data_IF_267386062858
#
_entry.id   IF_267386062858
#
_cell.length_a   1.000
_cell.length_b   1.000
_cell.length_c   1.000
_cell.angle_alpha   90.00
_cell.angle_beta   90.00
_cell.angle_gamma   90.00
#
_symmetry.space_group_name_H-M   'P 1'
#
loop_
_entity.id
_entity.type
_entity.pdbx_description
1 polymer ?
#
# COMPACT_ATOMS: atom_id res chain seq x y z
N UNK A 1 17.75 -21.40 10.90
CA UNK A 1 17.16 -19.95 10.67
C UNK A 1 15.77 -20.81 10.62
N UNK A 2 14.71 -19.85 11.05
CA UNK A 2 13.38 -19.83 11.16
C UNK A 2 13.02 -19.25 9.76
N UNK A 3 12.87 -19.19 9.03
CA UNK A 3 12.17 -19.09 7.36
C UNK A 3 11.49 -17.46 7.58
N UNK A 4 11.63 -16.59 6.55
CA UNK A 4 11.72 -15.32 6.45
C UNK A 4 10.31 -15.10 5.72
N UNK A 5 8.98 -15.36 6.77
CA UNK A 5 7.43 -14.75 6.32
C UNK A 5 7.45 -14.31 4.95
N UNK A 6 6.80 -14.60 4.07
CA UNK A 6 6.37 -14.12 2.50
C UNK A 6 5.84 -12.70 2.61
N UNK A 7 6.33 -11.11 2.12
CA UNK A 7 6.18 -10.67 2.26
C UNK A 7 5.56 -9.89 0.60
N UNK A 8 4.24 -9.71 0.19
CA UNK A 8 3.68 -9.06 -0.94
C UNK A 8 3.99 -7.90 -1.55
N UNK A 9 4.50 -7.16 -2.24
CA UNK A 9 4.82 -5.57 -1.94
C UNK A 9 4.12 -5.13 -3.55
N UNK A 10 3.41 -4.78 -3.13
CA UNK A 10 1.85 -3.78 -3.80
C UNK A 10 2.24 -2.48 -4.77
N UNK A 11 2.67 -2.56 -6.00
CA UNK A 11 3.15 -1.39 -6.80
C UNK A 11 2.45 -1.29 -7.46
N UNK A 12 1.16 -0.14 -7.96
CA UNK A 12 0.66 0.33 -9.28
C UNK A 12 1.14 1.55 -9.73
N UNK A 13 1.13 1.41 -11.18
CA UNK A 13 1.57 2.43 -12.25
C UNK A 13 1.48 2.62 -13.00
N UNK A 14 1.19 3.94 -13.61
CA UNK A 14 0.09 4.16 -14.31
C UNK A 14 0.40 5.08 -15.75
N UNK A 15 1.75 5.54 -15.85
CA UNK A 15 2.68 6.48 -16.77
C UNK A 15 3.91 5.51 -17.20
N UNK A 16 4.28 5.61 -18.74
CA UNK A 16 5.28 5.25 -19.00
C UNK A 16 6.44 6.08 -18.59
N UNK A 17 6.22 7.65 -18.28
CA UNK A 17 7.37 8.24 -17.87
C UNK A 17 7.88 7.38 -16.60
N UNK A 18 7.33 7.05 -15.49
CA UNK A 18 7.73 6.55 -14.71
C UNK A 18 8.54 5.52 -14.30
N UNK A 19 8.77 4.56 -16.02
CA UNK A 19 9.04 3.33 -15.75
C UNK A 19 10.44 3.52 -15.27
N UNK A 20 11.01 4.45 -15.19
CA UNK A 20 12.54 4.42 -14.45
C UNK A 20 12.50 4.68 -13.36
N UNK A 21 11.59 5.11 -12.67
CA UNK A 21 11.35 5.04 -10.83
C UNK A 21 10.60 3.77 -10.39
N UNK A 22 9.95 3.09 -11.40
CA UNK A 22 9.42 1.71 -10.97
C UNK A 22 10.20 0.77 -10.93
N UNK A 23 11.42 0.76 -12.01
CA UNK A 23 13.03 -0.10 -12.55
C UNK A 23 13.52 -0.19 -10.55
N UNK A 24 13.65 1.60 -10.39
CA UNK A 24 14.53 1.93 -9.02
C UNK A 24 13.88 1.53 -7.94
N UNK A 25 12.64 1.34 -7.73
CA UNK A 25 11.90 0.97 -6.78
C UNK A 25 12.70 -0.37 -6.18
N UNK A 26 11.53 -1.27 -7.71
CA UNK A 26 11.69 -2.52 -7.75
C UNK A 26 13.48 -3.44 -7.02
N UNK A 27 14.57 -2.43 -8.00
CA UNK A 27 15.45 -2.53 -7.26
C UNK A 27 15.89 -2.41 -6.22
N UNK A 28 15.71 -1.41 -5.18
CA UNK A 28 16.17 -0.91 -3.80
C UNK A 28 14.90 -2.16 -3.08
N UNK A 29 14.30 -2.70 -3.54
CA UNK A 29 13.60 -3.62 -2.64
C UNK A 29 14.44 -5.21 -2.62
N UNK A 30 14.80 -5.33 -3.85
CA UNK A 30 15.04 -6.71 -4.12
C UNK A 30 16.69 -6.34 -3.42
N UNK A 31 17.37 -5.55 -3.96
CA UNK A 31 18.44 -4.93 -2.90
C UNK A 31 18.65 -5.49 -1.26
N UNK A 32 17.49 -4.94 -0.67
CA UNK A 32 17.19 -5.36 0.82
C UNK A 32 18.01 -6.31 1.22
N UNK A 33 18.04 -6.65 2.73
CA UNK A 33 18.04 -7.61 3.65
C UNK A 33 17.19 -8.50 3.85
N UNK A 34 16.12 -8.48 3.51
CA UNK A 34 14.68 -9.43 3.66
C UNK A 34 14.79 -9.49 2.33
N UNK A 35 14.93 -10.81 2.18
CA UNK A 35 14.74 -11.95 0.82
C UNK A 35 13.69 -12.63 0.67
N UNK A 36 12.54 -13.02 1.66
CA UNK A 36 11.20 -13.77 1.19
C UNK A 36 10.52 -11.85 0.82
N UNK A 37 10.40 -11.91 -0.25
CA UNK A 37 10.11 -10.30 -1.10
C UNK A 37 9.09 -10.93 -2.28
N UNK A 38 7.60 -10.82 -2.74
CA UNK A 38 7.49 -10.64 -3.91
C UNK A 38 6.67 -9.21 -3.94
N UNK A 39 7.52 -8.61 -5.42
CA UNK A 39 6.78 -7.74 -5.82
C UNK A 39 6.00 -7.53 -7.07
N UNK A 40 4.94 -7.28 -6.95
CA UNK A 40 3.44 -7.42 -7.73
C UNK A 40 3.20 -6.10 -8.18
N UNK A 41 3.85 -5.64 -9.53
CA UNK A 41 3.33 -4.61 -10.28
C UNK A 41 2.08 -4.40 -11.07
N UNK A 42 1.31 -3.46 -10.89
CA UNK A 42 0.15 -3.26 -11.41
C UNK A 42 -0.18 -2.01 -12.58
N UNK A 43 0.41 -2.63 -13.86
CA UNK A 43 0.34 -1.85 -14.76
C UNK A 43 -0.69 -0.80 -15.35
N UNK A 44 -1.59 -0.10 -14.89
CA UNK A 44 -2.96 0.33 -14.50
C UNK A 44 -3.30 0.74 -15.66
N UNK A 45 -3.99 0.85 -16.68
CA UNK A 45 -4.44 0.77 -18.10
C UNK A 45 -3.13 1.27 -19.08
N UNK A 46 -2.12 0.97 -18.76
CA UNK A 46 -0.88 1.25 -19.60
C UNK A 46 0.44 -0.07 -19.75
N UNK A 47 -0.43 -0.42 -21.60
CA UNK A 47 0.59 -2.12 -21.57
C UNK A 47 1.91 -1.95 -22.00
N UNK A 48 2.26 -0.62 -22.38
CA UNK A 48 3.98 -0.32 -22.42
C UNK A 48 4.41 -0.48 -21.27
N UNK A 49 4.15 -0.31 -19.71
CA UNK A 49 4.93 -0.80 -18.54
C UNK A 49 4.69 -2.17 -18.16
N UNK A 50 3.30 -2.91 -18.90
CA UNK A 50 3.41 -3.67 -18.86
C UNK A 50 4.49 -4.91 -19.24
N UNK A 51 4.76 -4.64 -20.72
CA UNK A 51 5.73 -5.10 -21.24
C UNK A 51 7.28 -4.79 -21.10
N UNK A 52 7.37 -3.75 -20.67
CA UNK A 52 8.15 -3.36 -20.34
C UNK A 52 8.56 -3.92 -19.11
N UNK A 53 8.26 -4.23 -18.26
CA UNK A 53 8.02 -4.83 -16.53
C UNK A 53 8.41 -6.05 -16.58
N UNK A 54 7.38 -7.00 -17.13
CA UNK A 54 7.65 -8.25 -17.44
C UNK A 54 9.37 -8.67 -18.04
N UNK A 55 9.46 -8.22 -19.37
CA UNK A 55 11.05 -8.13 -19.77
C UNK A 55 11.83 -8.02 -19.38
N UNK A 56 12.11 -6.37 -18.35
CA UNK A 56 13.59 -6.08 -17.62
C UNK A 56 13.47 -6.48 -16.33
N UNK A 57 12.22 -6.65 -15.50
CA UNK A 57 12.44 -7.13 -14.06
C UNK A 57 12.23 -8.34 -13.91
N UNK A 58 13.19 -9.34 -13.27
CA UNK A 58 13.22 -10.68 -12.52
C UNK A 58 12.56 -10.63 -11.23
N UNK A 59 11.91 -11.76 -11.29
CA UNK A 59 11.58 -12.00 -9.50
C UNK A 59 10.35 -10.93 -9.23
N UNK A 60 9.51 -11.03 -10.07
CA UNK A 60 8.36 -10.08 -9.96
C UNK A 60 7.34 -10.48 -10.53
N UNK A 61 5.99 -10.12 -10.56
CA UNK A 61 4.83 -10.16 -10.83
C UNK A 61 4.08 -8.95 -11.05
N UNK A 62 3.94 -9.35 -13.00
CA UNK A 62 3.53 -7.76 -13.36
C UNK A 62 1.85 -8.10 -14.18
N UNK A 63 0.99 -7.49 -13.12
CA UNK A 63 -0.77 -8.14 -13.90
C UNK A 63 -1.04 -6.06 -14.45
N UNK A 64 -1.74 -6.68 -15.45
CA UNK A 64 -2.18 -5.72 -15.92
C UNK A 64 -4.16 -4.85 -16.28
N UNK A 65 -4.02 -4.19 -15.28
CA UNK A 65 -5.77 -3.38 -15.66
C UNK A 65 -6.03 -2.91 -17.25
N UNK A 66 -6.73 -3.63 -18.01
CA UNK A 66 -6.87 -3.25 -19.61
C UNK A 66 -7.35 -1.54 -19.35
N UNK A 67 -8.02 -1.14 -18.50
CA UNK A 67 -8.40 -0.18 -18.57
C UNK A 67 -7.58 1.25 -17.11
N UNK A 68 -7.49 1.99 -17.24
CA UNK A 68 -7.22 3.03 -15.91
C UNK A 68 -8.19 2.91 -14.87
N UNK A 69 -7.48 2.68 -13.53
CA UNK A 69 -8.59 1.99 -12.36
C UNK A 69 -8.14 2.93 -10.94
N UNK A 70 -7.13 3.74 -10.95
CA UNK A 70 -5.95 4.17 -10.44
C UNK A 70 -5.37 3.63 -9.43
N UNK A 71 -5.01 4.14 -8.16
CA UNK A 71 -4.09 3.52 -7.28
C UNK A 71 -5.38 2.46 -6.42
N UNK A 72 -6.27 3.07 -5.69
CA UNK A 72 -6.78 2.09 -4.79
C UNK A 72 -7.34 1.21 -5.21
N UNK A 73 -8.41 1.00 -6.63
CA UNK A 73 -8.66 -0.03 -7.16
C UNK A 73 -7.37 -1.49 -7.21
N UNK A 74 -6.38 -0.54 -8.02
CA UNK A 74 -5.07 -1.39 -8.22
C UNK A 74 -4.67 -1.81 -6.91
N UNK A 75 -4.27 -1.66 -5.68
CA UNK A 75 -4.18 -2.17 -5.10
C UNK A 75 -4.92 -3.47 -4.07
N UNK A 76 -6.20 -2.80 -4.04
CA UNK A 76 -7.47 -3.55 -3.58
C UNK A 76 -7.42 -4.87 -4.23
N UNK A 77 -7.46 -4.74 -5.65
CA UNK A 77 -7.32 -6.09 -6.59
C UNK A 77 -6.49 -7.04 -6.41
N UNK A 78 -5.12 -6.19 -6.32
CA UNK A 78 -3.73 -7.95 -5.70
C UNK A 78 -4.36 -8.24 -3.89
N UNK A 79 -4.76 -7.24 -3.03
CA UNK A 79 -5.16 -8.06 -1.90
C UNK A 79 -6.53 -9.04 -2.39
N UNK A 80 -7.23 -9.06 -3.52
CA UNK A 80 -8.36 -10.25 -3.79
C UNK A 80 -7.41 -11.39 -4.08
N UNK A 81 -6.14 -10.84 -5.62
CA UNK A 81 -5.83 -11.89 -5.99
C UNK A 81 -5.30 -12.94 -6.03
N UNK A 82 -3.98 -12.24 -4.71
CA UNK A 82 -2.76 -12.54 -4.39
C UNK A 82 -2.98 -13.10 -2.53
N UNK A 83 -2.49 -14.25 -2.57
CA UNK A 83 -2.23 -14.40 -1.22
C UNK A 83 -0.92 -14.81 -0.47
N UNK A 84 -0.92 -13.82 1.02
CA UNK A 84 0.48 -13.80 1.44
C UNK A 84 0.19 -13.62 2.93
N UNK A 85 1.57 -13.61 3.99
CA UNK A 85 0.92 -13.61 5.19
C UNK A 85 0.95 -12.16 5.52
N UNK A 86 2.08 -11.40 4.95
CA UNK A 86 2.41 -9.81 5.05
C UNK A 86 2.14 -9.12 3.78
N UNK A 87 1.39 -7.99 3.59
CA UNK A 87 1.22 -6.96 1.97
C UNK A 87 2.09 -5.48 2.71
N UNK A 88 2.66 -5.27 1.79
CA UNK A 88 3.32 -3.68 1.88
C UNK A 88 2.58 -3.16 0.68
N UNK A 89 1.63 -1.95 0.91
CA UNK A 89 1.27 -1.18 0.03
C UNK A 89 1.86 0.03 -0.34
N UNK A 90 2.42 0.27 -1.49
CA UNK A 90 3.51 1.42 -2.07
C UNK A 90 3.30 1.77 -3.29
N UNK A 91 4.74 3.00 -3.84
CA UNK A 91 3.65 3.24 -5.19
C UNK A 91 5.19 3.11 -5.94
N UNK A 92 5.21 3.26 -7.26
CA UNK A 92 6.05 3.28 -7.82
C UNK A 92 7.13 4.32 -8.27
N UNK A 93 7.25 5.13 -7.19
CA UNK A 93 8.28 6.25 -6.93
C UNK A 93 9.32 6.74 -5.17
N UNK A 94 9.30 5.20 -4.74
CA UNK A 94 9.91 5.14 -4.01
C UNK A 94 10.98 4.36 -3.80
N UNK A 95 12.10 4.61 -3.04
CA UNK A 95 13.59 3.91 -2.46
C UNK A 95 12.79 3.49 -0.82
N UNK A 96 13.71 1.82 -1.12
CA UNK A 96 13.65 1.35 0.37
C UNK A 96 14.78 1.46 0.84
N UNK A 97 14.74 2.00 2.02
CA UNK A 97 16.82 1.43 2.23
C UNK A 97 16.42 -0.04 3.06
N UNK A 98 18.17 -0.70 3.02
CA UNK A 98 18.35 -1.85 2.60
C UNK A 98 17.75 -2.78 3.84
N UNK A 99 17.58 -1.95 5.22
CA UNK A 99 16.66 -2.99 6.02
C UNK A 99 15.38 -2.46 6.56
N UNK A 100 14.84 -1.56 5.45
CA UNK A 100 13.44 -1.02 5.70
C UNK A 100 12.45 -2.35 5.72
N UNK A 101 11.84 -2.95 4.99
CA UNK A 101 11.60 -3.95 5.03
C UNK A 101 11.36 -5.00 6.52
N UNK A 102 12.77 -5.15 6.49
CA UNK A 102 13.43 -5.69 7.92
C UNK A 102 12.82 -5.45 9.21
N UNK A 103 13.04 -4.26 9.01
CA UNK A 103 13.16 -3.53 10.28
C UNK A 103 11.70 -3.07 10.59
N UNK A 104 10.98 -3.11 9.51
CA UNK A 104 9.25 -3.05 9.94
C UNK A 104 8.65 -4.32 10.09
N UNK A 105 8.81 -5.45 9.60
CA UNK A 105 8.81 -6.67 10.05
C UNK A 105 8.95 -7.18 11.42
N UNK A 106 9.86 -6.44 12.01
CA UNK A 106 10.25 -6.66 13.39
C UNK A 106 9.31 -5.65 14.42
N UNK A 107 9.50 -4.59 13.87
CA UNK A 107 8.19 -3.69 14.41
C UNK A 107 6.67 -4.74 14.69
N UNK A 108 6.32 -5.08 13.32
CA UNK A 108 5.33 -5.79 13.24
C UNK A 108 4.72 -7.02 14.06
N UNK A 109 6.06 -7.58 14.15
CA UNK A 109 5.64 -9.02 15.13
C UNK A 109 6.10 -8.08 16.66
N UNK A 110 6.76 -7.05 16.95
CA UNK A 110 6.56 -6.64 18.36
C UNK A 110 5.22 -5.87 18.51
N UNK A 111 4.65 -4.85 17.81
CA UNK A 111 3.76 -4.55 17.97
C UNK A 111 2.35 -5.15 17.84
N UNK A 112 2.56 -6.05 16.71
CA UNK A 112 1.34 -7.00 16.49
C UNK A 112 1.48 -8.16 15.86
N UNK A 113 1.73 -9.33 16.98
CA UNK A 113 2.42 -10.39 16.45
C UNK A 113 1.36 -11.55 15.46
N UNK A 114 0.14 -10.81 15.58
CA UNK A 114 -0.81 -12.11 15.29
C UNK A 114 -1.33 -11.04 13.40
N UNK A 115 -0.27 -10.20 13.02
CA UNK A 115 -0.71 -9.70 11.69
C UNK A 115 -1.63 -8.47 12.22
N UNK A 116 -2.67 -8.17 12.95
CA UNK A 116 -3.65 -7.93 12.67
C UNK A 116 -3.32 -5.92 13.41
N UNK A 117 -3.03 -5.63 12.37
CA UNK A 117 -2.43 -4.10 12.82
C UNK A 117 -1.97 -3.24 11.29
N UNK A 118 -1.35 -2.14 11.64
CA UNK A 118 -0.39 -1.24 10.11
C UNK A 118 0.79 -0.65 10.93
N UNK A 119 1.70 -1.25 10.33
CA UNK A 119 2.80 -0.37 10.39
C UNK A 119 3.63 0.65 9.14
N UNK A 120 3.24 1.98 9.52
CA UNK A 120 3.57 2.62 8.81
C UNK A 120 5.30 2.76 8.15
N UNK A 121 5.36 3.05 6.96
CA UNK A 121 6.76 2.92 6.16
C UNK A 121 7.14 4.00 5.53
N UNK A 122 6.36 5.81 5.75
CA UNK A 122 6.47 6.96 5.28
C UNK A 122 6.55 7.89 6.37
N UNK A 123 5.14 8.51 7.30
CA UNK A 123 5.57 9.41 8.31
C UNK A 123 4.96 8.78 9.37
N UNK A 124 5.30 9.71 10.69
CA UNK A 124 4.64 9.41 12.09
C UNK A 124 3.25 10.46 11.90
N UNK A 125 2.07 9.54 12.22
CA UNK A 125 0.95 9.92 11.91
C UNK A 125 0.22 10.11 10.31
N UNK A 126 0.93 9.03 9.53
CA UNK A 126 0.24 8.62 8.15
C UNK A 126 0.74 7.65 7.68
N UNK A 127 -0.87 6.81 6.86
CA UNK A 127 -0.91 5.78 6.32
C UNK A 127 -0.72 5.69 5.03
N UNK A 128 0.13 6.47 4.28
CA UNK A 128 0.49 6.79 2.96
C UNK A 128 0.96 5.38 2.31
N UNK A 129 1.89 4.82 2.82
CA UNK A 129 2.46 3.47 2.72
C UNK A 129 2.62 3.11 4.19
N UNK A 130 2.48 1.64 3.70
CA UNK A 130 2.50 0.68 5.09
C UNK A 130 2.70 -0.86 5.07
N UNK A 131 2.82 -1.35 5.99
CA UNK A 131 2.63 -3.13 5.94
C UNK A 131 1.74 -3.64 6.88
N UNK A 132 0.67 -4.28 6.41
CA UNK A 132 -0.63 -5.51 7.34
C UNK A 132 -0.57 -6.30 6.87
N UNK A 133 -0.60 -7.16 7.89
CA UNK A 133 -0.92 -8.62 7.83
C UNK A 133 -2.39 -9.27 6.80
N UNK A 134 -2.11 -10.56 6.72
CA UNK A 134 -3.31 -10.99 6.04
C UNK A 134 -4.91 -11.18 7.05
N UNK A 135 -4.68 -11.25 8.16
CA UNK A 135 -5.52 -11.07 9.19
C UNK A 135 -6.38 -9.66 9.35
N UNK A 136 -5.00 -8.40 8.99
CA UNK A 136 -5.82 -7.08 8.90
C UNK A 136 -6.66 -7.33 7.07
N UNK A 137 -6.23 -7.57 6.39
CA UNK A 137 -7.15 -7.45 4.88
C UNK A 137 -8.39 -8.22 4.97
N UNK A 138 -8.32 -9.57 5.82
CA UNK A 138 -9.34 -9.98 5.80
C UNK A 138 -10.75 -9.05 6.90
N UNK A 139 -10.32 -8.62 7.51
CA UNK A 139 -11.52 -8.27 8.24
C UNK A 139 -12.49 -7.49 7.71
N UNK A 140 -11.66 -6.74 6.37
CA UNK A 140 -12.19 -5.78 5.20
C UNK A 140 -13.21 -6.74 4.34
N UNK A 141 -14.75 -6.09 4.04
CA UNK A 141 -15.04 -6.86 2.86
C UNK A 141 -15.00 -6.95 1.56
N UNK A 142 -14.91 -7.96 1.18
CA UNK A 142 -14.36 -8.84 -0.32
C UNK A 142 -12.50 -7.92 -0.24
N UNK A 143 -11.83 -8.15 1.12
CA UNK A 143 -10.55 -7.80 1.02
C UNK A 143 -9.92 -6.35 0.60
N UNK A 144 -10.96 -5.67 0.77
CA UNK A 144 -10.59 -4.20 0.25
C UNK A 144 -10.26 -3.31 1.20
N UNK A 145 -8.95 -3.34 1.40
CA UNK A 145 -8.26 -2.38 2.87
C UNK A 145 -9.02 -0.67 2.45
N UNK A 146 -8.45 -0.43 1.37
CA UNK A 146 -9.04 0.75 1.30
C UNK A 146 -10.63 1.53 0.52
N UNK A 147 -11.10 2.18 1.10
CA UNK A 147 -12.66 1.88 0.55
C UNK A 147 -12.77 2.51 -1.05
N UNK A 148 -13.28 1.66 -1.77
CA UNK A 148 -13.62 1.73 -2.87
C UNK A 148 -14.30 2.71 -3.37
N UNK A 149 -15.43 3.78 -2.78
CA UNK A 149 -15.68 4.66 -2.79
C UNK A 149 -14.72 5.70 -3.49
N UNK A 150 -13.70 5.97 -3.24
CA UNK A 150 -12.69 6.75 -3.67
C UNK A 150 -11.85 6.57 -5.01
N UNK A 151 -11.18 7.22 -5.59
CA UNK A 151 -10.44 6.90 -6.53
C UNK A 151 -8.80 7.20 -6.65
N UNK A 152 -8.38 7.59 -5.30
CA UNK A 152 -6.66 7.87 -5.57
C UNK A 152 -6.58 9.06 -3.85
N UNK A 153 -7.37 9.68 -3.58
CA UNK A 153 -6.80 10.38 -2.59
C UNK A 153 -8.23 10.24 -1.21
N UNK A 154 -8.12 10.38 0.03
CA UNK A 154 -8.27 10.16 1.11
C UNK A 154 -8.30 8.83 1.76
N UNK A 155 -8.22 7.86 1.12
CA UNK A 155 -8.53 6.50 1.73
C UNK A 155 -7.43 6.25 2.82
N UNK A 156 -5.87 6.79 2.29
CA UNK A 156 -5.12 6.67 3.09
C UNK A 156 -4.96 6.98 4.44
N UNK A 157 -6.04 8.48 4.73
CA UNK A 157 -6.30 8.99 6.07
C UNK A 157 -7.98 8.44 6.65
N UNK A 158 -8.09 7.79 6.04
CA UNK A 158 -9.72 7.30 6.58
C UNK A 158 -9.06 5.93 7.12
N UNK A 159 -7.72 5.02 6.23
CA UNK A 159 -6.96 3.90 7.18
C UNK A 159 -6.58 4.49 8.21
N UNK A 160 -5.98 5.55 8.13
CA UNK A 160 -5.53 5.92 9.40
C UNK A 160 -6.45 6.20 10.30
N UNK A 161 -7.70 7.19 10.50
CA UNK A 161 -8.63 6.81 10.83
C UNK A 161 -9.23 5.45 12.09
N UNK A 162 -9.48 4.87 10.87
CA UNK A 162 -9.64 3.28 11.50
C UNK A 162 -8.43 2.42 12.47
N UNK A 163 -6.97 2.55 11.95
CA UNK A 163 -6.07 2.38 12.82
C UNK A 163 -5.84 2.79 14.18
N UNK A 164 -6.31 4.11 14.14
CA UNK A 164 -6.10 4.86 15.49
C UNK A 164 -7.37 4.69 16.31
N UNK A 165 -8.47 4.48 16.08
CA UNK A 165 -9.83 3.90 16.54
C UNK A 165 -9.56 2.48 17.20
N UNK A 166 -8.82 1.90 16.61
CA UNK A 166 -9.03 0.35 16.79
C UNK A 166 -7.36 0.49 17.32
N UNK A 167 -6.54 1.27 17.75
CA UNK A 167 -5.18 1.32 18.28
C UNK A 167 -4.28 0.48 17.66
N UNK A 168 -4.04 0.02 16.41
CA UNK A 168 -4.04 -0.82 15.40
C UNK A 168 -2.50 0.20 14.32
N UNK A 169 -2.52 0.90 15.23
CA UNK A 169 -1.03 1.91 14.43
C UNK A 169 -0.03 1.48 15.03
N UNK A 170 1.14 1.45 13.95
CA UNK A 170 2.62 1.34 14.95
C UNK A 170 3.65 2.39 14.02
N UNK A 171 4.70 2.69 14.08
CA UNK A 171 5.25 3.47 13.51
C UNK A 171 6.88 3.28 13.78
N UNK A 172 7.39 2.89 13.44
CA UNK A 172 8.90 2.06 13.63
C UNK A 172 10.02 3.90 13.66
N UNK A 173 10.35 3.88 14.59
CA UNK A 173 11.19 5.44 14.89
C UNK A 173 12.22 5.18 14.15
N UNK A 174 12.85 4.06 13.70
CA UNK A 174 14.16 4.02 12.98
C UNK A 174 14.06 4.51 11.47
N UNK A 175 14.93 6.10 10.92
CA UNK A 175 15.10 6.47 9.78
C UNK A 175 14.82 4.88 8.64
N UNK A 176 15.86 3.98 8.59
CA UNK A 176 16.00 3.05 8.19
C UNK A 176 14.87 2.32 8.17
N UNK A 177 13.97 2.54 8.73
CA UNK A 177 12.49 1.93 8.24
C UNK A 177 11.22 2.62 7.80
N UNK A 178 11.93 3.59 6.84
CA UNK A 178 11.41 5.03 6.25
C UNK A 178 11.46 4.93 5.08
N UNK A 179 10.76 4.44 3.62
CA UNK A 179 11.00 4.55 2.71
C UNK A 179 10.93 6.04 1.76
N UNK A 180 11.74 6.32 0.91
CA UNK A 180 11.64 7.57 0.63
C UNK A 180 11.04 8.25 -0.43
N UNK A 181 10.47 9.07 -0.89
CA UNK A 181 9.56 9.41 -1.67
C UNK A 181 9.53 10.30 -2.66
N UNK A 182 10.00 9.99 -3.57
CA UNK A 182 10.44 10.98 -4.87
C UNK A 182 9.14 11.89 -5.34
N UNK A 183 8.46 13.21 -4.71
CA UNK A 183 7.07 13.50 -5.13
C UNK A 183 7.28 14.37 -6.94
N UNK A 184 7.42 13.58 -7.75
CA UNK A 184 7.83 14.51 -9.16
C UNK A 184 6.48 15.26 -9.16
N UNK A 185 6.23 16.04 -10.14
CA UNK A 185 5.08 17.03 -10.63
C UNK A 185 4.76 16.72 -11.96
N UNK A 186 4.11 15.27 -12.40
CA UNK A 186 4.03 14.95 -13.75
C UNK A 186 3.00 14.82 -14.30
N UNK A 187 2.80 14.03 -15.17
CA UNK A 187 0.99 13.76 -15.41
C UNK A 187 0.42 13.30 -14.87
N UNK A 188 0.94 11.92 -13.88
CA UNK A 188 0.09 11.06 -12.83
C UNK A 188 -0.42 12.07 -11.60
N UNK A 189 0.53 13.11 -11.29
CA UNK A 189 0.13 13.83 -10.46
C UNK A 189 -0.88 14.84 -10.82
N UNK A 190 -0.76 15.60 -11.82
CA UNK A 190 -1.53 16.03 -12.49
C UNK A 190 -3.49 15.82 -12.53
N UNK A 191 -3.04 14.68 -13.08
CA UNK A 191 -4.36 13.61 -13.35
C UNK A 191 -5.17 13.39 -12.07
N UNK A 192 -4.12 12.86 -11.37
CA UNK A 192 -4.72 12.66 -9.88
C UNK A 192 -5.24 13.69 -8.97
N UNK A 193 -4.75 14.92 -9.06
CA UNK A 193 -5.37 16.09 -8.57
C UNK A 193 -6.88 16.67 -9.40
N UNK A 194 -7.21 16.26 -10.50
CA UNK A 194 -7.83 16.46 -11.11
C UNK A 194 -9.29 15.74 -10.07
N UNK A 195 -8.86 14.35 -9.29
CA UNK A 195 -10.04 13.74 -9.05
C UNK A 195 -10.15 14.36 -7.30
N UNK A 196 -9.32 15.14 -6.86
CA UNK A 196 -9.06 15.33 -5.28
C UNK A 196 -10.19 16.01 -4.83
N UNK A 197 -11.24 17.08 -5.59
CA UNK A 197 -12.41 17.63 -5.36
C UNK A 197 -13.47 16.68 -4.76
N UNK A 198 -13.35 15.55 -5.80
CA UNK A 198 -14.72 14.58 -5.56
C UNK A 198 -13.95 13.66 -4.16
N UNK A 199 -12.92 13.15 -4.28
CA UNK A 199 -12.67 12.25 -3.34
C UNK A 199 -12.46 12.73 -2.21
N UNK A 200 -12.57 13.91 -1.84
CA UNK A 200 -12.45 15.35 -0.26
C UNK A 200 -14.08 15.36 0.01
N UNK A 201 -15.00 14.97 -1.40
CA UNK A 201 -16.06 15.83 -0.77
C UNK A 201 -17.03 14.07 -0.13
N UNK A 202 -16.90 12.99 -0.58
CA UNK A 202 -16.99 11.45 -0.26
C UNK A 202 -16.28 11.30 1.19
N UNK A 203 -14.94 11.84 1.69
CA UNK A 203 -14.64 12.09 2.91
C UNK A 203 -15.69 12.88 3.52
N UNK A 204 -15.24 14.42 3.58
CA UNK A 204 -16.52 15.18 4.07
C UNK A 204 -17.84 14.06 4.54
N UNK A 205 -18.79 13.85 3.47
CA UNK A 205 -19.76 13.35 3.63
C UNK A 205 -19.52 12.21 4.53
N UNK A 206 -18.58 10.90 4.46
CA UNK A 206 -18.49 9.86 5.70
C UNK A 206 -18.31 10.39 6.72
N UNK A 207 -17.31 10.99 7.03
CA UNK A 207 -16.65 11.78 8.44
C UNK A 207 -17.36 12.46 8.97
N UNK A 208 -18.60 13.04 8.38
CA UNK A 208 -19.85 13.68 8.99
C UNK A 208 -21.00 12.75 9.79
N UNK A 209 -20.81 11.24 8.83
CA UNK A 209 -21.59 9.90 9.38
C UNK A 209 -21.37 9.48 10.07
N UNK A 210 -19.77 9.96 10.69
CA UNK A 210 -18.88 9.29 11.34
C UNK A 210 -18.25 7.71 10.77
N UNK A 211 -18.33 7.14 9.33
CA UNK A 211 -18.11 6.35 8.67
C UNK A 211 -16.86 6.18 8.67
N UNK A 212 -16.41 4.71 9.26
CA UNK A 212 -14.91 4.26 8.91
C UNK A 212 -14.91 3.09 7.92
N UNK A 213 -13.75 3.10 6.85
CA UNK A 213 -13.99 1.98 6.62
C UNK A 213 -13.71 0.88 7.15
N UNK A 214 -14.34 -0.63 7.00
CA UNK A 214 -13.63 -1.32 8.13
C UNK A 214 -14.51 -1.72 9.65
N UNK A 215 -14.67 -0.59 9.99
CA UNK A 215 -15.55 -0.64 11.12
C UNK A 215 -16.59 -1.04 11.46
N UNK A 216 -17.18 -2.15 12.11
CA UNK A 216 -18.39 -1.98 12.17
C UNK A 216 -18.74 -1.43 13.40
N UNK A 217 -19.38 -0.41 13.63
CA UNK A 217 -19.83 0.32 15.05
C UNK A 217 -20.64 -0.63 16.07
N UNK A 218 -21.70 -1.47 15.74
CA UNK A 218 -21.86 -2.53 16.55
C UNK A 218 -20.70 -3.29 17.47
N UNK A 219 -20.20 -3.38 16.83
CA UNK A 219 -19.18 -4.25 17.42
C UNK A 219 -18.41 -3.45 18.87
N UNK A 220 -17.98 -2.07 18.22
CA UNK A 220 -17.23 -1.19 19.24
C UNK A 220 -17.83 -0.74 20.12
N UNK A 221 -19.52 -0.38 20.25
CA UNK A 221 -20.09 -0.11 21.52
C UNK A 221 -20.48 -1.39 22.36
N UNK A 222 -20.05 -2.76 22.17
CA UNK A 222 -20.18 -3.67 23.10
C UNK A 222 -18.93 -3.96 23.81
N UNK A 223 -17.87 -3.17 23.99
CA UNK A 223 -16.55 -2.81 24.33
C UNK A 223 -16.66 -1.76 25.45
#
# INVERSE_FOLDING_TARGET
>A
MKEETKVTIIIPTCSSERIPLLIQTVKSIQAGTYKNVHPVIVADGNKDIYDVASKQLNNVTVILNKKRRDWIFSINRVLKEFDSEYYIYASDDLIFPTDCIKNTMKAMQKCFPDGFGVISLGKKNKCIFGLFGNKWVNHFPNREVFCPDYIHYCSDGELLGTVKKLKKFAFPPERESQVQHFRLNDETRRLARKIRARDREIWHKREEKGYLWGIDFNLITRQ
#
